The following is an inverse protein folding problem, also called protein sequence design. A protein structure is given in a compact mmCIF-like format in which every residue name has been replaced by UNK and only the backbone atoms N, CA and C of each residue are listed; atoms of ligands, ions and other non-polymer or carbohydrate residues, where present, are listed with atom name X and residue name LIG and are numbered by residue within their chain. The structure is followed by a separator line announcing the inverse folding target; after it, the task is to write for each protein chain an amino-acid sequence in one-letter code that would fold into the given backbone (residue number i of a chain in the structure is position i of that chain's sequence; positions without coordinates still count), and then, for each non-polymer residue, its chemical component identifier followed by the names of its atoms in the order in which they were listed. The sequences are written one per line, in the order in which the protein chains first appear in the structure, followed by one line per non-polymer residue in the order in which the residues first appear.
data_IF_297447094882
#
_entry.id   IF_297447094882
#
_cell.length_a   1.000
_cell.length_b   1.000
_cell.length_c   1.000
_cell.angle_alpha   90.00
_cell.angle_beta   90.00
_cell.angle_gamma   90.00
#
_symmetry.space_group_name_H-M   'P 1'
#
loop_
_entity.id
_entity.type
_entity.pdbx_description
1 polymer ?
#
# COMPACT_ATOMS: atom_id res chain seq x y z
N UNK A 1 14.78 8.24 -1.22
CA UNK A 1 13.74 7.89 -0.47
C UNK A 1 13.14 6.57 -1.18
N UNK A 2 13.42 5.38 -1.03
CA UNK A 2 13.36 4.31 -1.69
C UNK A 2 11.92 3.95 -1.28
N UNK A 3 10.63 4.18 -1.85
CA UNK A 3 9.17 3.55 -1.24
C UNK A 3 9.30 2.32 -1.50
N UNK A 4 8.86 1.53 0.16
CA UNK A 4 9.12 -0.17 0.54
C UNK A 4 7.65 0.10 -0.31
N UNK A 5 7.46 -0.95 -1.54
CA UNK A 5 6.46 -1.57 -1.63
C UNK A 5 5.80 -3.08 -1.63
N UNK A 6 4.46 -3.15 -1.35
CA UNK A 6 3.79 -4.07 0.40
C UNK A 6 3.91 -4.93 -1.08
N UNK A 7 4.09 -6.31 -0.38
CA UNK A 7 3.93 -7.46 -1.02
C UNK A 7 2.65 -7.26 -1.44
N UNK A 8 2.11 -7.99 -3.20
CA UNK A 8 0.83 -9.08 -3.12
C UNK A 8 0.29 -9.50 -2.17
N UNK A 9 -1.00 -9.66 -2.07
CA UNK A 9 -1.75 -10.51 -1.19
C UNK A 9 -2.58 -11.50 -1.79
N UNK A 10 -2.77 -12.40 -0.89
CA UNK A 10 -2.99 -14.06 -1.15
C UNK A 10 -4.12 -14.47 -0.13
N UNK A 11 -4.94 -15.04 -0.70
CA UNK A 11 -6.59 -15.14 0.11
C UNK A 11 -6.17 -16.72 0.26
N UNK A 12 -6.70 -17.33 0.95
CA UNK A 12 -7.35 -18.37 1.50
C UNK A 12 -8.06 -18.78 2.39
N UNK A 13 -7.95 -19.48 3.54
CA UNK A 13 -8.61 -19.67 5.01
C UNK A 13 -7.87 -18.25 5.58
N UNK A 14 -6.56 -17.61 5.69
CA UNK A 14 -5.87 -16.53 5.99
C UNK A 14 -5.58 -16.00 4.70
N UNK A 15 -5.47 -14.40 5.12
CA UNK A 15 -4.60 -13.65 4.28
C UNK A 15 -2.59 -13.70 4.47
N UNK A 16 -1.99 -14.35 3.36
CA UNK A 16 -0.88 -13.73 3.03
C UNK A 16 -0.29 -12.86 2.26
N UNK A 17 1.54 -12.66 2.53
CA UNK A 17 1.99 -11.75 1.22
C UNK A 17 2.76 -12.56 0.63
N UNK A 18 2.57 -12.70 -0.61
CA UNK A 18 3.44 -13.68 -1.64
C UNK A 18 3.82 -13.04 -2.62
N UNK A 19 5.44 -13.58 -3.14
CA UNK A 19 6.28 -13.12 -4.85
C UNK A 19 6.34 -14.15 -5.03
N UNK A 20 6.33 -14.26 -6.30
CA UNK A 20 7.04 -15.70 -7.22
C UNK A 20 8.20 -15.60 -7.21
N UNK A 21 9.45 -16.83 -7.31
CA UNK A 21 10.32 -16.58 -7.13
C UNK A 21 11.39 -16.79 -8.91
N UNK A 22 11.83 -15.81 -8.54
CA UNK A 22 12.44 -16.31 -10.06
C UNK A 22 13.79 -16.80 -10.56
N UNK A 23 14.81 -16.88 -9.45
CA UNK A 23 15.70 -17.46 -9.26
C UNK A 23 16.54 -17.85 -7.76
N UNK A 24 16.98 -18.97 -7.34
CA UNK A 24 17.38 -19.12 -6.21
C UNK A 24 18.84 -19.42 -6.61
N UNK A 25 19.82 -18.39 -5.87
CA UNK A 25 21.52 -18.75 -6.12
C UNK A 25 21.72 -19.38 -4.11
N UNK A 26 22.25 -20.13 -4.14
CA UNK A 26 22.87 -20.84 -2.88
C UNK A 26 23.81 -19.92 -2.14
N UNK A 27 24.03 -19.59 -1.42
CA UNK A 27 25.35 -18.95 -0.23
C UNK A 27 25.97 -19.94 0.22
N UNK A 28 27.18 -19.84 -0.94
CA UNK A 28 28.64 -20.67 -0.17
C UNK A 28 29.03 -21.02 1.00
N UNK A 29 29.08 -21.83 1.45
CA UNK A 29 29.38 -22.11 2.93
C UNK A 29 27.95 -22.01 3.93
N UNK A 30 27.01 -21.79 3.09
CA UNK A 30 25.89 -21.51 4.08
C UNK A 30 24.78 -22.26 4.08
N UNK A 31 24.10 -23.35 4.87
CA UNK A 31 22.53 -23.53 4.78
C UNK A 31 21.70 -22.01 4.24
N UNK A 32 21.65 -21.55 3.05
CA UNK A 32 21.17 -20.18 2.96
C UNK A 32 20.98 -20.23 1.43
N UNK A 33 20.20 -19.40 1.03
CA UNK A 33 20.01 -18.92 -0.40
C UNK A 33 19.26 -17.69 -0.44
N UNK A 34 19.87 -16.71 -1.60
CA UNK A 34 18.98 -15.68 -2.12
C UNK A 34 18.28 -15.50 -3.37
N UNK A 35 16.60 -15.18 -2.78
CA UNK A 35 15.95 -15.72 -3.36
C UNK A 35 15.59 -14.17 -4.30
N UNK A 36 15.48 -14.30 -5.82
CA UNK A 36 15.21 -13.12 -6.59
C UNK A 36 13.48 -13.43 -6.95
N UNK A 37 12.97 -12.36 -7.29
CA UNK A 37 11.69 -12.28 -7.33
C UNK A 37 11.06 -11.91 -8.79
N UNK A 38 10.13 -12.07 -9.38
CA UNK A 38 9.42 -11.81 -10.87
C UNK A 38 9.14 -10.22 -11.40
N UNK A 39 8.64 -10.17 -10.13
CA UNK A 39 8.55 -8.78 -10.01
C UNK A 39 9.78 -7.47 -9.47
N UNK A 40 10.51 -7.00 -10.50
CA UNK A 40 11.95 -6.42 -10.07
C UNK A 40 11.45 -5.20 -9.02
N UNK A 41 10.00 -4.98 -8.30
CA UNK A 41 9.76 -3.54 -7.69
C UNK A 41 10.45 -4.49 -6.18
N UNK A 42 10.97 -5.75 -6.09
CA UNK A 42 11.69 -6.32 -4.79
C UNK A 42 12.88 -6.66 -4.79
N UNK A 43 13.75 -6.27 -4.08
CA UNK A 43 14.90 -6.57 -3.68
C UNK A 43 15.15 -7.93 -3.12
N UNK A 44 16.29 -8.54 -3.66
CA UNK A 44 16.48 -9.99 -3.53
C UNK A 44 16.56 -10.31 -2.08
N UNK A 45 16.35 -11.50 -1.70
CA UNK A 45 15.98 -11.43 -0.16
C UNK A 45 16.98 -12.92 0.08
N UNK A 46 17.64 -13.33 1.05
CA UNK A 46 18.30 -14.27 1.59
C UNK A 46 17.58 -14.79 2.72
N UNK A 47 17.28 -16.03 2.35
CA UNK A 47 16.48 -16.93 3.57
C UNK A 47 17.35 -17.84 4.12
N UNK A 48 17.66 -18.34 5.46
CA UNK A 48 18.23 -18.77 6.56
C UNK A 48 17.88 -20.19 6.57
N UNK A 49 18.71 -20.84 6.66
CA UNK A 49 18.60 -22.97 6.76
C UNK A 49 17.63 -23.27 7.08
N UNK A 50 17.28 -23.34 8.32
CA UNK A 50 15.78 -23.21 8.38
C UNK A 50 14.60 -23.08 7.78
N UNK A 51 14.26 -22.12 6.97
CA UNK A 51 13.31 -22.47 5.51
C UNK A 51 13.99 -23.53 4.54
N UNK A 52 15.09 -23.38 4.12
CA UNK A 52 15.53 -24.43 3.04
C UNK A 52 15.67 -25.46 3.73
N UNK A 53 15.65 -25.80 4.59
CA UNK A 53 15.83 -27.27 4.74
C UNK A 53 14.29 -28.30 5.43
N UNK A 54 13.28 -27.22 5.24
CA UNK A 54 11.91 -27.35 5.17
C UNK A 54 11.26 -28.20 3.65
N UNK A 55 12.26 -27.08 2.81
CA UNK A 55 11.85 -27.14 1.60
C UNK A 55 13.11 -26.36 0.62
N UNK A 56 13.52 -27.02 -0.37
CA UNK A 56 14.36 -26.20 -1.35
C UNK A 56 13.24 -25.18 -2.50
N UNK A 57 13.65 -24.16 -2.23
CA UNK A 57 12.61 -23.57 -3.24
C UNK A 57 13.35 -23.57 -4.43
N UNK A 58 12.38 -23.45 -5.86
CA UNK A 58 12.51 -23.49 -7.74
C UNK A 58 12.25 -22.17 -7.93
N UNK A 59 12.47 -22.16 -8.76
CA UNK A 59 11.95 -21.10 -9.93
C UNK A 59 10.51 -21.52 -9.96
N UNK A 60 9.48 -19.97 -9.64
CA UNK A 60 8.33 -20.73 -9.63
C UNK A 60 7.32 -20.73 -8.63
N UNK A 61 8.15 -21.21 -7.46
CA UNK A 61 7.69 -21.24 -6.22
C UNK A 61 7.54 -19.80 -5.71
N UNK A 62 6.35 -19.66 -4.85
CA UNK A 62 6.43 -18.76 -3.86
C UNK A 62 6.92 -18.88 -2.58
N UNK A 63 7.85 -17.13 -2.04
CA UNK A 63 7.97 -16.84 -0.89
C UNK A 63 6.80 -16.66 -0.27
N UNK A 64 6.46 -16.43 1.24
CA UNK A 64 5.06 -16.37 1.56
C UNK A 64 5.72 -15.72 3.13
N UNK A 65 5.08 -14.64 3.78
CA UNK A 65 4.87 -14.21 4.36
C UNK A 65 3.54 -14.18 5.22
N UNK A 66 3.51 -14.52 6.69
CA UNK A 66 2.12 -14.71 7.30
C UNK A 66 2.04 -13.26 8.27
N UNK A 67 0.94 -12.82 8.72
CA UNK A 67 1.13 -11.57 9.31
C UNK A 67 1.58 -12.05 10.45
N UNK A 68 1.91 -12.53 11.25
CA UNK A 68 2.62 -12.68 12.25
C UNK A 68 4.03 -12.69 12.11
N UNK A 69 4.71 -12.64 11.09
CA UNK A 69 5.80 -12.62 10.59
C UNK A 69 6.77 -13.93 10.44
N UNK A 70 5.88 -15.51 10.34
CA UNK A 70 6.15 -16.32 9.95
C UNK A 70 6.37 -16.20 8.57
N UNK A 71 7.30 -17.14 7.90
CA UNK A 71 7.95 -17.49 6.61
C UNK A 71 8.12 -18.62 6.44
N UNK A 72 7.80 -18.84 5.02
CA UNK A 72 7.61 -20.25 4.02
C UNK A 72 8.04 -20.15 2.97
N UNK A 73 8.16 -21.24 2.23
CA UNK A 73 8.22 -21.18 0.84
C UNK A 73 7.35 -22.38 0.62
N UNK A 74 5.88 -21.78 -0.59
CA UNK A 74 5.26 -22.64 -1.27
C UNK A 74 5.17 -23.21 -2.31
N UNK A 75 5.40 -24.28 -2.99
CA UNK A 75 5.18 -24.75 -4.09
C UNK A 75 4.23 -24.16 -4.85
N UNK A 76 4.66 -24.12 -6.22
CA UNK A 76 3.63 -22.92 -7.10
C UNK A 76 2.96 -23.92 -7.48
N UNK A 77 2.41 -25.39 -7.50
CA UNK A 77 1.12 -25.86 -7.86
C UNK A 77 0.32 -25.30 -6.77
N UNK A 78 0.60 -26.08 -5.38
CA UNK A 78 -0.05 -25.96 -4.11
C UNK A 78 -0.60 -24.85 -3.69
N UNK A 79 0.59 -23.81 -4.22
CA UNK A 79 0.23 -22.11 -3.66
C UNK A 79 -0.88 -21.79 -4.68
N UNK A 80 -0.88 -21.88 -6.01
CA UNK A 80 -1.97 -21.30 -7.00
C UNK A 80 -3.19 -22.22 -7.24
N UNK A 81 -3.38 -23.25 -6.47
CA UNK A 81 -4.49 -24.47 -6.33
C UNK A 81 -4.89 -23.62 -4.97
N UNK A 82 -4.49 -23.36 -3.74
CA UNK A 82 -4.58 -23.26 -2.38
C UNK A 82 -5.39 -21.71 -2.49
N UNK A 83 -4.52 -20.62 -3.16
CA UNK A 83 -4.52 -19.41 -2.63
C UNK A 83 -5.12 -18.62 -3.77
N UNK A 84 -6.21 -17.89 -3.94
CA UNK A 84 -6.29 -16.61 -4.81
C UNK A 84 -5.44 -15.34 -4.91
N UNK A 85 -5.20 -14.87 -5.80
CA UNK A 85 -5.16 -13.38 -5.48
C UNK A 85 -5.65 -12.56 -4.38
N UNK A 86 -5.58 -11.68 -3.81
CA UNK A 86 -6.47 -11.24 -2.67
C UNK A 86 -6.57 -9.51 -3.39
N UNK A 87 -7.47 -9.68 -4.97
CA UNK A 87 -7.21 -8.03 -5.41
C UNK A 87 -7.73 -7.40 -4.49
N UNK A 88 -6.63 -6.73 -4.92
CA UNK A 88 -6.64 -5.28 -4.04
C UNK A 88 -7.81 -4.09 -4.27
N UNK A 89 -8.11 -3.58 -3.23
CA UNK A 89 -9.45 -3.50 -2.96
C UNK A 89 -10.06 -2.82 -4.37
N UNK A 90 -11.00 -3.75 -5.11
CA UNK A 90 -11.48 -2.68 -6.28
C UNK A 90 -11.50 -1.87 -6.15
N UNK A 91 -10.95 -0.91 -7.55
CA UNK A 91 -10.92 0.18 -7.97
C UNK A 91 -12.44 0.64 -7.38
N UNK A 92 -12.78 1.14 -6.02
CA UNK A 92 -13.75 2.38 -5.74
C UNK A 92 -14.12 3.11 -7.21
N UNK A 93 -14.93 3.26 -8.12
CA UNK A 93 -15.56 3.97 -8.77
C UNK A 93 -15.41 5.52 -7.54
N UNK A 94 -14.46 6.45 -8.30
CA UNK A 94 -14.38 7.38 -7.19
C UNK A 94 -15.83 7.96 -7.23
N UNK A 95 -16.15 8.50 -5.93
CA UNK A 95 -17.00 9.36 -5.94
C UNK A 95 -17.58 10.30 -7.40
N UNK A 96 -18.25 10.46 -8.53
CA UNK A 96 -18.79 10.80 -9.42
C UNK A 96 -18.63 12.05 -9.18
N UNK A 97 -16.75 12.52 -9.78
CA UNK A 97 -16.30 14.17 -9.08
C UNK A 97 -15.70 14.50 -10.43
N UNK A 98 -16.37 14.66 -11.75
CA UNK A 98 -15.25 15.65 -12.83
C UNK A 98 -14.03 16.24 -12.20
N UNK A 99 -13.08 15.41 -12.39
CA UNK A 99 -11.73 16.20 -12.39
C UNK A 99 -10.56 15.64 -11.51
N UNK A 100 -11.01 14.60 -11.14
CA UNK A 100 -9.89 13.54 -10.60
C UNK A 100 -9.54 12.58 -11.89
N UNK A 101 -7.92 12.66 -11.86
CA UNK A 101 -7.15 11.68 -13.13
C UNK A 101 -7.05 10.30 -12.91
N UNK A 102 -6.93 9.11 -13.66
CA UNK A 102 -6.97 7.97 -12.92
C UNK A 102 -5.62 7.79 -12.15
N UNK A 103 -5.95 7.05 -10.81
CA UNK A 103 -4.60 7.17 -9.92
C UNK A 103 -4.55 5.77 -9.82
N UNK A 104 -2.75 5.50 -9.62
CA UNK A 104 -2.37 4.17 -9.30
C UNK A 104 -2.85 3.67 -8.09
N UNK A 105 -2.49 2.45 -7.71
CA UNK A 105 -3.40 1.88 -6.67
C UNK A 105 -2.36 1.93 -5.36
N UNK A 106 -1.49 2.54 -5.54
CA UNK A 106 -0.44 3.14 -4.55
C UNK A 106 -0.87 4.67 -3.95
N UNK A 107 -1.22 5.59 -4.84
CA UNK A 107 -1.95 6.83 -4.42
C UNK A 107 -3.34 6.76 -3.29
N UNK A 108 -4.23 6.20 -3.49
CA UNK A 108 -5.09 5.82 -2.94
C UNK A 108 -5.18 5.21 -1.89
N UNK A 109 -3.96 4.17 -1.73
CA UNK A 109 -3.74 3.71 -0.56
C UNK A 109 -3.15 4.93 0.63
N UNK A 110 -2.22 5.11 -0.05
CA UNK A 110 -1.48 6.41 0.82
C UNK A 110 -2.62 7.61 1.31
N UNK A 111 -3.70 8.14 0.73
CA UNK A 111 -4.94 8.97 0.67
C UNK A 111 -5.72 8.30 1.79
N UNK A 112 -5.81 6.85 2.02
CA UNK A 112 -6.87 5.91 2.98
C UNK A 112 -6.20 5.70 4.05
N UNK A 113 -5.29 6.21 4.24
CA UNK A 113 -3.65 5.73 5.01
C UNK A 113 -4.26 7.19 5.66
N UNK A 114 -3.72 8.35 5.46
CA UNK A 114 -3.92 9.19 5.81
C UNK A 114 -5.35 10.02 6.17
N UNK A 115 -6.60 9.30 6.03
CA UNK A 115 -7.86 9.77 6.89
C UNK A 115 -8.39 8.73 7.43
N UNK A 116 -7.38 7.46 7.73
CA UNK A 116 -7.36 6.94 9.06
C UNK A 116 -7.12 7.89 10.09
N UNK A 117 -5.19 8.22 9.70
CA UNK A 117 -4.65 8.83 10.69
C UNK A 117 -5.71 10.40 11.43
N UNK A 118 -5.98 11.01 9.95
CA UNK A 118 -7.09 12.03 10.40
C UNK A 118 -8.16 11.63 11.23
N UNK A 119 -8.79 10.75 11.38
CA UNK A 119 -9.77 10.15 11.98
C UNK A 119 -9.62 10.29 13.28
N UNK A 120 -8.27 9.09 13.49
CA UNK A 120 -7.77 8.86 15.10
C UNK A 120 -7.67 10.51 15.58
N UNK A 121 -6.79 11.74 15.03
CA UNK A 121 -6.87 12.42 15.45
C UNK A 121 -7.92 13.36 15.89
N UNK A 122 -8.89 13.55 14.84
CA UNK A 122 -10.30 14.02 15.21
C UNK A 122 -10.56 13.29 16.48
N UNK A 123 -10.79 12.34 16.43
CA UNK A 123 -11.43 11.68 17.99
C UNK A 123 -10.60 12.27 18.95
N UNK A 124 -9.24 11.87 18.88
CA UNK A 124 -8.33 12.39 20.16
C UNK A 124 -8.58 14.05 20.73
N UNK A 125 -9.09 14.99 19.76
CA UNK A 125 -10.05 16.24 19.35
C UNK A 125 -11.10 16.18 20.31
N UNK A 126 -12.07 14.76 19.71
CA UNK A 126 -13.25 15.12 20.18
C UNK A 126 -13.34 14.38 21.85
N UNK A 127 -12.03 13.95 21.96
CA UNK A 127 -12.29 13.40 23.82
C UNK A 127 -11.63 15.03 24.54
N UNK A 128 -10.96 15.23 24.04
CA UNK A 128 -10.74 16.59 24.91
C UNK A 128 -12.14 17.57 24.88
N UNK A 129 -12.56 17.58 23.65
CA UNK A 129 -13.99 18.80 23.79
C UNK A 129 -14.83 18.37 24.95
N UNK A 130 -14.79 16.88 24.89
CA UNK A 130 -16.05 15.82 26.35
C UNK A 130 -15.29 15.98 27.29
N UNK A 131 -14.02 15.91 27.86
CA UNK A 131 -13.14 15.81 29.00
C UNK A 131 -13.73 17.07 30.23
N UNK A 132 -14.41 16.62 31.28
CA UNK A 132 -14.99 18.09 31.77
C UNK A 132 -14.06 18.43 33.15
N UNK A 133 -13.22 17.28 33.41
CA UNK A 133 -11.95 17.87 34.32
C UNK A 133 -10.72 18.30 33.11
N UNK A 134 -10.86 18.70 32.16
CA UNK A 134 -9.55 19.52 31.47
C UNK A 134 -10.46 20.56 31.50
N UNK A 135 -10.32 22.39 31.95
CA UNK A 135 -10.65 23.04 31.27
C UNK A 135 -10.17 23.56 29.79
N UNK A 136 -10.94 22.84 28.79
CA UNK A 136 -10.45 23.07 27.84
C UNK A 136 -10.47 24.32 27.15
N UNK A 137 -9.98 25.47 26.49
CA UNK A 137 -10.29 26.48 26.07
C UNK A 137 -11.51 26.31 24.24
N UNK A 138 -12.63 26.10 24.06
CA UNK A 138 -13.23 25.30 22.82
C UNK A 138 -12.97 26.58 21.81
N UNK A 139 -12.18 27.50 22.11
CA UNK A 139 -12.60 28.13 21.08
C UNK A 139 -10.52 27.88 20.22
N UNK A 140 -9.60 27.45 21.13
CA UNK A 140 -8.15 27.46 20.07
C UNK A 140 -8.72 25.92 20.30
N UNK A 141 -9.21 25.09 20.80
CA UNK A 141 -9.64 23.48 20.15
C UNK A 141 -10.43 23.67 18.92
N UNK A 142 -11.22 24.54 18.62
CA UNK A 142 -12.16 24.13 17.19
C UNK A 142 -10.98 25.02 16.36
N UNK A 143 -9.92 25.74 16.33
CA UNK A 143 -9.01 26.60 15.46
C UNK A 143 -8.40 25.09 15.27
N UNK A 144 -7.90 24.28 16.41
CA UNK A 144 -7.25 22.85 15.98
C UNK A 144 -7.42 22.23 15.52
N UNK A 145 -8.68 21.55 15.57
CA UNK A 145 -9.41 21.08 14.71
C UNK A 145 -9.77 21.75 13.01
N UNK A 146 -9.49 22.81 12.55
CA UNK A 146 -9.57 22.96 11.95
C UNK A 146 -9.03 23.21 10.97
N UNK A 147 -7.61 23.67 11.74
CA UNK A 147 -5.98 23.20 10.99
C UNK A 147 -5.83 21.94 10.60
N UNK A 148 -6.09 20.76 11.67
CA UNK A 148 -5.85 19.54 11.08
C UNK A 148 -6.42 19.26 9.89
N UNK A 149 -7.69 18.77 9.70
CA UNK A 149 -8.96 19.20 8.40
C UNK A 149 -7.96 19.75 7.34
N UNK A 150 -7.81 21.13 7.09
CA UNK A 150 -7.02 21.56 6.12
C UNK A 150 -5.86 21.21 6.56
N UNK A 151 -4.86 20.25 7.02
CA UNK A 151 -3.83 19.67 6.63
C UNK A 151 -3.97 18.30 5.51
N UNK A 152 -4.91 17.85 6.51
CA UNK A 152 -5.01 16.68 5.74
C UNK A 152 -5.68 16.82 4.63
N UNK A 153 -6.60 17.82 4.06
CA UNK A 153 -6.81 18.28 2.61
C UNK A 153 -5.83 18.40 2.08
N UNK A 154 -5.02 19.36 2.43
CA UNK A 154 -3.98 19.60 1.31
C UNK A 154 -2.69 18.87 1.25
N UNK A 155 -2.66 17.76 2.00
CA UNK A 155 -1.60 16.61 1.70
C UNK A 155 -2.70 15.89 0.62
N UNK A 156 -3.44 14.83 1.04
CA UNK A 156 -4.32 14.15 0.01
C UNK A 156 -4.58 15.17 -0.86
N UNK A 157 -4.54 16.56 -1.08
CA UNK A 157 -4.60 16.76 -2.64
C UNK A 157 -3.11 17.04 -3.38
N UNK A 158 -2.35 17.09 -2.43
CA UNK A 158 -1.15 17.13 -2.78
C UNK A 158 -0.41 15.51 -3.64
N UNK A 159 -1.13 14.28 -3.33
CA UNK A 159 -1.14 13.12 -3.44
C UNK A 159 -1.68 12.99 -4.70
N UNK A 160 -3.26 13.49 -4.78
CA UNK A 160 -3.99 13.36 -6.05
C UNK A 160 -4.06 14.29 -6.88
N UNK A 161 -3.07 15.17 -6.74
CA UNK A 161 -3.19 16.25 -7.73
C UNK A 161 -4.34 16.25 -9.02
N UNK A 162 -5.77 16.94 -8.16
CA UNK A 162 -6.50 17.32 -9.17
C UNK A 162 -6.55 18.21 -9.87
N UNK A 163 -6.80 17.65 -11.07
CA UNK A 163 -6.92 18.84 -12.40
C UNK A 163 -8.39 19.47 -12.61
N UNK A 164 -8.41 20.54 -13.35
CA UNK A 164 -9.06 21.12 -13.92
C UNK A 164 -10.27 20.18 -15.14
N UNK A 165 -11.06 20.03 -15.04
CA UNK A 165 -12.26 19.51 -15.71
C UNK A 165 -12.32 20.32 -17.27
N UNK A 166 -12.26 19.74 -18.10
CA UNK A 166 -12.49 20.46 -19.68
C UNK A 166 -14.32 20.57 -19.67
N UNK A 167 -14.58 21.32 -19.69
CA UNK A 167 -16.23 21.91 -20.29
C UNK A 167 -16.36 21.94 -21.52
N UNK A 168 -17.68 21.46 -22.12
CA UNK A 168 -18.47 21.82 -22.98
C UNK A 168 -17.92 22.92 -23.90
N UNK A 169 -17.07 23.22 -24.90
CA UNK A 169 -16.80 24.36 -25.35
C UNK A 169 -15.16 25.09 -25.39
N UNK A 170 -14.55 24.07 -24.41
CA UNK A 170 -13.06 24.59 -24.38
C UNK A 170 -12.46 24.02 -25.63
N UNK A 171 -11.38 24.77 -26.51
CA UNK A 171 -10.62 24.34 -27.65
C UNK A 171 -9.58 23.67 -27.58
N UNK A 172 -9.81 22.29 -28.60
CA UNK A 172 -9.27 21.57 -28.59
C UNK A 172 -7.49 21.70 -28.64
N UNK A 173 -6.88 21.37 -27.22
CA UNK A 173 -5.60 22.11 -27.29
C UNK A 173 -4.28 21.53 -28.33
N UNK A 174 -4.08 22.33 -29.16
CA UNK A 174 -2.81 22.44 -29.73
C UNK A 174 -1.70 21.95 -29.44
N UNK A 175 -1.48 21.02 -29.35
CA UNK A 175 -0.53 20.15 -28.75
C UNK A 175 1.01 21.09 -29.39
N UNK A 176 2.14 21.33 -28.56
CA UNK A 176 2.86 22.28 -28.78
C UNK A 176 3.87 21.29 -29.34
N UNK A 177 4.19 21.90 -30.59
CA UNK A 177 5.37 21.92 -31.87
C UNK A 177 6.19 22.32 -30.66
N UNK A 178 7.17 21.15 -30.74
CA UNK A 178 8.81 22.03 -29.96
C UNK A 178 9.47 22.35 -30.60
N UNK A 179 10.29 23.49 -31.19
CA UNK A 179 11.52 23.72 -32.00
C UNK A 179 12.47 22.53 -30.96
#
# INVERSE_FOLDING_TARGET
MTAMTEMPRYKSHKTVWALEIESVRPVDGHDACVLSFKDQGYAPRQVQGSIVARYMPTPGDFFVQYADGYESISPRKAFLEGYKPEESPKQHEGLPGTGYKPQGSYAVHEVNENKKLEEQVLRQVDMLQKDPHLAVDQRWLAIGRTAIEQGFMAINRAVFKPGRVKLLGDPEGTEGQKP
#
